data_IF_053363261188
#
_entry.id   IF_053363261188
#
_cell.length_a   1.000
_cell.length_b   1.000
_cell.length_c   1.000
_cell.angle_alpha   90.00
_cell.angle_beta   90.00
_cell.angle_gamma   90.00
#
_symmetry.space_group_name_H-M   'P 1'
#
loop_
_entity.id
_entity.type
_entity.pdbx_description
1 polymer ?
#
# COMPACT_ATOMS: atom_id res chain seq x y z
N UNK A 1 -19.70 14.18 13.50
CA UNK A 1 -20.28 13.42 12.46
C UNK A 1 -19.51 14.44 10.97
N UNK A 2 -19.10 13.67 10.61
CA UNK A 2 -18.27 14.20 9.25
C UNK A 2 -18.92 13.02 8.15
N UNK A 3 -19.65 13.58 6.96
CA UNK A 3 -19.93 12.83 6.18
C UNK A 3 -18.87 12.46 5.79
N UNK A 4 -18.66 11.06 4.55
CA UNK A 4 -17.89 10.75 4.31
C UNK A 4 -17.90 11.07 2.49
N UNK A 5 -16.97 11.90 1.98
CA UNK A 5 -16.79 12.47 0.34
C UNK A 5 -16.73 11.12 -0.28
N UNK A 6 -17.48 10.03 -0.40
CA UNK A 6 -17.35 9.47 -0.88
C UNK A 6 -17.76 9.77 -2.53
N UNK A 7 -17.11 10.27 -3.89
CA UNK A 7 -17.75 10.18 -4.50
C UNK A 7 -19.04 9.50 -4.87
N UNK A 8 -20.11 9.94 -5.88
CA UNK A 8 -21.06 9.18 -6.20
C UNK A 8 -21.01 8.82 -7.45
N UNK A 9 -21.33 7.53 -7.68
CA UNK A 9 -21.48 7.04 -9.16
C UNK A 9 -20.08 6.01 -9.88
N UNK A 10 -20.29 4.96 -9.17
CA UNK A 10 -20.39 3.60 -10.11
C UNK A 10 -21.05 2.88 -9.05
N UNK A 11 -21.29 1.27 -9.15
CA UNK A 11 -22.36 0.51 -8.10
C UNK A 11 -21.07 0.11 -7.61
N UNK A 12 -21.35 0.47 -6.00
CA UNK A 12 -20.53 -0.03 -4.66
C UNK A 12 -20.43 -1.68 -4.83
N UNK A 13 -19.24 -1.95 -4.73
CA UNK A 13 -19.00 -3.35 -4.82
C UNK A 13 -19.91 -3.65 -3.07
N UNK A 14 -20.68 -4.79 -2.92
CA UNK A 14 -21.23 -5.00 -1.45
C UNK A 14 -20.15 -5.74 -0.81
N UNK A 15 -19.56 -5.35 0.53
CA UNK A 15 -18.68 -5.91 1.51
C UNK A 15 -18.62 -7.87 0.79
N UNK A 16 -19.62 -7.51 0.99
CA UNK A 16 -19.85 -9.66 0.55
C UNK A 16 -19.35 -10.15 -0.40
N UNK A 17 -19.17 -9.05 -1.86
CA UNK A 17 -18.61 -9.40 -3.30
C UNK A 17 -16.95 -8.89 -3.01
N UNK A 18 -16.61 -7.71 -1.75
CA UNK A 18 -15.30 -7.89 -2.19
C UNK A 18 -14.72 -9.15 -1.15
N UNK A 19 -15.21 -9.39 -0.26
CA UNK A 19 -14.64 -10.79 0.37
C UNK A 19 -14.33 -11.79 -0.81
N UNK A 20 -16.02 -12.05 -1.33
CA UNK A 20 -15.46 -12.97 -1.84
C UNK A 20 -14.72 -13.25 -3.10
N UNK A 21 -14.42 -11.53 -3.80
CA UNK A 21 -13.66 -11.74 -5.24
C UNK A 21 -12.21 -11.80 -3.89
N UNK A 22 -11.79 -11.37 -3.76
CA UNK A 22 -10.90 -11.58 -2.39
C UNK A 22 -10.19 -12.77 -2.13
N UNK A 23 -11.50 -13.65 -1.99
CA UNK A 23 -10.83 -15.50 -1.57
C UNK A 23 -10.95 -16.41 -2.80
N UNK A 24 -11.39 -15.45 -4.26
CA UNK A 24 -10.74 -16.31 -5.21
C UNK A 24 -9.92 -15.88 -5.76
N UNK A 25 -9.81 -14.48 -6.33
CA UNK A 25 -8.63 -14.15 -7.39
C UNK A 25 -8.07 -13.70 -6.37
N UNK A 26 -8.12 -13.28 -5.69
CA UNK A 26 -6.99 -12.28 -4.44
C UNK A 26 -6.96 -11.28 -4.65
N UNK A 27 -7.53 -10.56 -5.34
CA UNK A 27 -7.58 -8.96 -5.53
C UNK A 27 -8.91 -8.30 -6.41
N UNK A 28 -8.75 -7.22 -6.21
CA UNK A 28 -10.12 -6.19 -6.82
C UNK A 28 -9.60 -4.87 -7.40
N UNK A 29 -9.88 -4.93 -8.23
CA UNK A 29 -9.86 -3.24 -9.20
C UNK A 29 -10.71 -2.18 -8.82
N UNK A 30 -10.59 -1.32 -8.05
CA UNK A 30 -11.99 -0.22 -8.22
C UNK A 30 -11.64 1.28 -9.46
N UNK A 31 -12.20 1.05 -10.25
CA UNK A 31 -12.21 2.63 -11.42
C UNK A 31 -12.55 4.20 -10.78
N UNK A 32 -11.25 4.48 -10.79
CA UNK A 32 -11.08 5.89 -10.59
C UNK A 32 -12.03 6.44 -9.31
N UNK A 33 -11.49 5.73 -8.55
CA UNK A 33 -11.89 6.33 -7.11
C UNK A 33 -10.77 7.52 -6.45
N UNK A 34 -10.04 8.05 -6.78
CA UNK A 34 -9.02 9.30 -6.30
C UNK A 34 -9.33 9.95 -7.74
N UNK A 35 -9.77 11.43 -7.26
CA UNK A 35 -9.85 12.46 -7.96
C UNK A 35 -8.74 13.13 -8.30
N UNK A 36 -9.19 13.66 -9.71
CA UNK A 36 -7.83 14.17 -11.17
C UNK A 36 -7.24 15.09 -10.03
N UNK A 37 -7.95 16.42 -9.29
CA UNK A 37 -7.40 17.54 -8.81
C UNK A 37 -6.34 16.75 -7.86
N UNK A 38 -6.28 15.83 -6.93
CA UNK A 38 -5.80 15.22 -6.27
C UNK A 38 -4.43 14.44 -6.87
N UNK A 39 -4.40 13.84 -7.70
CA UNK A 39 -3.87 12.97 -9.07
C UNK A 39 -2.63 14.49 -8.97
N UNK A 40 -3.22 15.08 -9.74
CA UNK A 40 -1.82 16.28 -10.18
C UNK A 40 -0.93 17.04 -8.96
N UNK A 41 -1.51 17.27 -8.12
CA UNK A 41 -0.86 17.48 -6.43
C UNK A 41 -0.32 16.62 -6.20
N UNK A 42 -0.54 14.90 -6.42
CA UNK A 42 0.57 13.67 -6.07
C UNK A 42 1.65 13.70 -7.03
N UNK A 43 1.63 14.37 -8.35
CA UNK A 43 2.09 13.82 -9.47
C UNK A 43 3.35 14.95 -9.13
N UNK A 44 2.90 16.21 -8.89
CA UNK A 44 3.98 16.82 -8.18
C UNK A 44 4.93 16.32 -7.26
N UNK A 45 4.05 15.84 -6.23
CA UNK A 45 5.20 15.67 -4.94
C UNK A 45 5.93 14.42 -5.51
N UNK A 46 5.59 13.41 -5.99
CA UNK A 46 6.36 12.12 -6.08
C UNK A 46 7.68 12.48 -6.30
N UNK A 47 8.16 13.07 -7.03
CA UNK A 47 9.14 13.55 -7.46
C UNK A 47 10.25 14.07 -6.58
N UNK A 48 9.32 15.25 -6.01
CA UNK A 48 9.99 16.03 -4.75
C UNK A 48 10.38 14.82 -3.30
N UNK A 49 9.59 13.88 -3.08
CA UNK A 49 10.08 12.34 -2.27
C UNK A 49 10.75 11.56 -2.72
N UNK A 50 10.58 11.38 -3.69
CA UNK A 50 12.06 10.70 -4.29
C UNK A 50 13.63 11.00 -3.95
N UNK A 51 13.34 12.09 -4.98
CA UNK A 51 14.67 13.25 -4.19
C UNK A 51 15.45 13.44 -2.75
N UNK A 52 13.86 13.37 -1.93
CA UNK A 52 14.39 13.30 -0.55
C UNK A 52 14.75 11.86 0.03
N UNK A 53 14.21 10.81 -0.54
CA UNK A 53 15.01 9.47 -0.45
C UNK A 53 15.59 9.04 -0.35
N UNK A 54 16.42 10.02 -2.23
CA UNK A 54 17.47 9.29 -2.70
C UNK A 54 18.99 9.87 -1.83
N UNK A 55 18.82 10.94 -1.22
CA UNK A 55 20.03 11.75 0.08
C UNK A 55 20.03 10.58 1.39
N UNK A 56 19.22 9.76 1.51
CA UNK A 56 19.62 8.90 2.50
C UNK A 56 19.88 7.39 1.66
N UNK A 57 19.47 7.08 0.61
CA UNK A 57 20.13 6.30 -0.09
C UNK A 57 21.58 6.14 -0.71
N UNK A 58 22.10 7.21 -0.98
CA UNK A 58 23.35 7.57 -1.26
C UNK A 58 23.74 7.45 -0.10
N UNK A 59 23.48 8.86 1.01
CA UNK A 59 24.65 8.47 2.06
C UNK A 59 24.36 6.97 3.08
N UNK A 60 24.32 6.34 2.28
CA UNK A 60 24.21 4.83 2.59
C UNK A 60 24.61 3.43 1.54
N UNK A 61 24.79 3.72 0.72
CA UNK A 61 25.11 3.04 -0.23
C UNK A 61 23.98 2.14 -1.23
N UNK A 62 22.72 2.59 -1.15
CA UNK A 62 21.57 1.81 -1.44
C UNK A 62 21.04 2.75 -3.05
N UNK A 63 22.03 3.45 -3.56
CA UNK A 63 21.45 4.56 -4.60
C UNK A 63 21.58 3.82 -6.12
N UNK A 64 21.82 2.31 -6.43
CA UNK A 64 21.63 1.81 -7.11
C UNK A 64 19.87 0.39 -7.02
N UNK A 65 19.52 0.14 -8.63
CA UNK A 65 18.60 -0.41 -7.94
C UNK A 65 17.46 -0.28 -7.16
N UNK A 66 17.42 1.37 -7.05
CA UNK A 66 16.22 1.45 -6.19
C UNK A 66 15.62 2.51 -7.07
N UNK A 67 16.31 3.01 -8.32
CA UNK A 67 15.72 4.32 -9.18
C UNK A 67 13.89 4.14 -8.51
N UNK A 68 13.39 5.60 -8.96
CA UNK A 68 12.09 6.19 -9.15
C UNK A 68 11.36 5.60 -7.45
N UNK A 69 12.10 4.98 -6.61
CA UNK A 69 11.37 4.42 -5.32
C UNK A 69 11.50 5.01 -4.35
N UNK A 70 10.51 6.20 -3.62
CA UNK A 70 11.07 6.42 -2.27
C UNK A 70 9.62 5.58 -1.16
N UNK A 71 10.10 5.17 -0.47
CA UNK A 71 9.74 4.65 0.98
C UNK A 71 9.53 5.46 1.77
N UNK A 72 8.56 5.22 2.85
CA UNK A 72 8.10 5.67 3.95
C UNK A 72 8.07 6.81 3.74
N UNK A 73 7.04 7.96 2.78
CA UNK A 73 6.54 8.73 2.56
C UNK A 73 5.81 9.45 2.94
N UNK A 74 5.25 9.12 4.59
CA UNK A 74 4.53 9.77 5.25
C UNK A 74 5.43 11.04 6.23
N UNK A 75 4.93 12.07 6.79
CA UNK A 75 5.17 13.11 7.69
C UNK A 75 5.48 14.04 6.39
N UNK A 76 5.31 14.54 5.38
CA UNK A 76 5.21 14.94 3.92
C UNK A 76 4.80 16.49 4.50
N UNK A 77 3.41 16.93 4.91
CA UNK A 77 2.16 18.08 4.51
C UNK A 77 2.57 18.38 3.46
N UNK A 78 2.38 17.13 2.60
CA UNK A 78 2.30 17.48 1.03
C UNK A 78 0.88 16.18 0.77
N UNK A 79 0.90 16.20 -0.85
CA UNK A 79 -0.39 15.53 -1.26
C UNK A 79 -0.22 14.09 -0.71
N UNK A 80 0.47 13.73 -0.34
CA UNK A 80 0.88 12.09 -0.33
C UNK A 80 0.28 11.70 1.27
N UNK A 81 0.76 12.56 1.86
CA UNK A 81 0.24 12.79 3.22
C UNK A 81 -1.77 12.65 3.21
N UNK A 82 -2.34 13.75 2.54
CA UNK A 82 -3.37 14.21 2.60
C UNK A 82 -4.07 13.30 1.49
N UNK A 83 -3.84 12.14 0.73
CA UNK A 83 -4.13 11.03 0.59
C UNK A 83 -4.21 10.35 1.57
N UNK A 84 -3.60 10.22 2.92
CA UNK A 84 -4.44 9.02 3.90
C UNK A 84 -5.31 9.51 4.48
N UNK A 85 -5.56 10.95 4.80
CA UNK A 85 -6.70 11.13 5.07
C UNK A 85 -7.99 11.56 4.44
N UNK A 86 -8.11 10.63 3.26
CA UNK A 86 -9.26 10.93 2.42
C UNK A 86 -9.68 9.30 2.82
N UNK A 87 -8.97 7.88 3.47
CA UNK A 87 -9.12 6.82 4.14
C UNK A 87 -9.91 5.74 2.77
N UNK A 88 -9.53 5.91 1.64
CA UNK A 88 -9.77 5.30 0.73
C UNK A 88 -9.98 4.07 1.02
N UNK A 89 -11.50 3.64 0.51
CA UNK A 89 -11.55 1.64 0.48
C UNK A 89 -11.66 0.97 2.05
N UNK A 90 -11.42 2.42 3.25
CA UNK A 90 -11.68 2.02 4.72
C UNK A 90 -12.59 0.80 5.29
N UNK A 91 -13.54 0.94 4.42
CA UNK A 91 -14.48 -0.32 5.03
C UNK A 91 -14.33 -1.94 3.96
N UNK A 92 -13.63 -1.87 2.85
CA UNK A 92 -13.24 -2.64 2.50
C UNK A 92 -11.97 -3.48 3.44
N UNK A 93 -10.95 -2.64 3.51
CA UNK A 93 -9.79 -2.80 4.26
C UNK A 93 -10.30 -3.09 5.69
N UNK A 94 -11.08 -3.21 6.42
CA UNK A 94 -11.67 -3.36 7.67
C UNK A 94 -12.30 -4.51 7.83
N UNK A 95 -13.29 -4.72 6.75
CA UNK A 95 -13.46 -5.99 6.22
C UNK A 95 -12.98 -7.21 5.92
N UNK A 96 -11.92 -6.84 5.33
CA UNK A 96 -10.73 -8.30 4.78
C UNK A 96 -10.31 -8.50 6.02
N UNK A 97 -9.39 -7.39 7.43
CA UNK A 97 -8.72 -7.52 8.50
C UNK A 97 -10.04 -8.26 9.63
N UNK A 98 -11.53 -7.95 9.44
CA UNK A 98 -12.58 -8.28 10.70
C UNK A 98 -12.27 -7.60 10.83
N UNK A 99 -11.32 -6.25 11.71
CA UNK A 99 -11.21 -5.10 12.89
C UNK A 99 -10.29 -3.95 12.09
N UNK A 100 -9.44 -3.52 13.12
CA UNK A 100 -8.58 -2.72 13.33
C UNK A 100 -7.41 -2.57 12.53
N UNK A 101 -6.99 -1.77 11.45
CA UNK A 101 -5.36 -2.05 10.72
C UNK A 101 -4.42 -1.17 10.80
N UNK A 102 -3.57 -0.97 10.54
CA UNK A 102 -2.22 -0.31 10.79
C UNK A 102 -1.56 0.13 9.15
N UNK A 103 -0.95 1.35 8.90
CA UNK A 103 -0.45 1.27 7.75
C UNK A 103 1.34 0.41 7.67
N UNK A 104 1.28 -0.39 7.54
CA UNK A 104 3.02 -1.11 7.33
C UNK A 104 4.21 -0.48 6.90
N UNK A 105 3.83 0.11 5.54
CA UNK A 105 4.86 0.99 4.71
C UNK A 105 3.47 1.81 3.90
N UNK A 106 4.73 2.98 3.32
CA UNK A 106 3.58 3.60 2.06
C UNK A 106 4.83 4.19 1.34
N UNK A 107 4.98 3.73 0.27
CA UNK A 107 5.52 4.76 -0.74
C UNK A 107 5.54 5.01 -1.93
N UNK A 108 5.88 5.84 -2.95
CA UNK A 108 5.95 6.62 -4.04
C UNK A 108 6.66 5.69 -5.19
N UNK A 109 6.29 5.50 -6.21
CA UNK A 109 7.00 4.80 -7.80
C UNK A 109 6.61 5.92 -8.40
N UNK A 110 7.89 5.89 -9.55
CA UNK A 110 8.12 6.78 -10.88
C UNK A 110 9.05 5.35 -11.60
N UNK A 111 7.98 5.22 -12.15
CA UNK A 111 8.40 3.32 -12.94
C UNK A 111 8.65 3.99 -13.94
N UNK A 112 10.03 3.95 -14.28
CA UNK A 112 11.48 4.63 -15.25
C UNK A 112 11.24 4.18 -16.61
N UNK A 113 11.03 4.44 -17.71
CA UNK A 113 11.45 3.58 -18.85
C UNK A 113 12.50 2.32 -18.62
N UNK A 114 12.45 1.10 -18.90
CA UNK A 114 13.19 -0.27 -19.02
C UNK A 114 14.09 -0.01 -19.21
N UNK A 115 15.37 -0.19 -18.04
CA UNK A 115 16.78 0.00 -18.15
C UNK A 115 17.45 -1.28 -17.52
N UNK A 116 18.91 -1.46 -17.00
CA UNK A 116 19.90 -2.28 -16.88
C UNK A 116 19.77 -1.75 -15.10
N UNK A 117 19.19 -0.50 -14.72
CA UNK A 117 19.07 0.67 -13.88
C UNK A 117 18.10 0.32 -12.96
N UNK A 118 16.77 -0.38 -13.65
CA UNK A 118 15.66 -0.60 -12.74
C UNK A 118 15.53 -1.38 -11.94
N UNK A 119 13.70 -0.91 -11.39
CA UNK A 119 13.95 -1.33 -10.00
C UNK A 119 13.86 -2.60 -9.73
N UNK A 120 14.67 -3.66 -10.26
CA UNK A 120 14.46 -5.07 -10.64
C UNK A 120 13.59 -6.21 -9.50
N UNK A 121 13.79 -5.85 -8.46
CA UNK A 121 12.85 -6.59 -7.19
C UNK A 121 11.38 -6.38 -7.77
N UNK A 122 11.06 -5.14 -7.89
CA UNK A 122 9.89 -5.01 -8.38
C UNK A 122 9.13 -5.92 -9.65
N UNK A 123 10.44 -5.88 -10.63
CA UNK A 123 9.67 -7.07 -11.87
C UNK A 123 9.71 -8.55 -11.64
N UNK A 124 10.67 -8.96 -10.77
CA UNK A 124 10.67 -10.31 -10.44
C UNK A 124 9.18 -10.78 -9.91
N UNK A 125 8.57 -11.77 -10.08
CA UNK A 125 7.52 -12.38 -9.30
C UNK A 125 7.51 -12.50 -8.19
N UNK A 126 6.68 -11.87 -7.00
CA UNK A 126 7.10 -11.91 -5.30
C UNK A 126 5.90 -11.41 -4.90
N UNK A 127 6.32 -12.21 -3.60
CA UNK A 127 5.18 -11.86 -2.59
C UNK A 127 5.77 -10.71 -1.69
N UNK A 128 4.90 -9.91 -0.79
CA UNK A 128 5.18 -8.92 -0.54
C UNK A 128 5.35 -10.05 1.17
N UNK A 129 4.96 -10.76 1.74
CA UNK A 129 4.86 -10.73 2.79
C UNK A 129 5.29 -12.87 2.58
N UNK A 130 6.51 -13.08 2.99
CA UNK A 130 6.79 -14.54 2.74
C UNK A 130 6.12 -15.47 3.60
N UNK A 131 5.45 -15.40 4.51
CA UNK A 131 4.85 -16.19 5.19
C UNK A 131 3.57 -16.32 4.76
N UNK A 132 3.54 -17.45 4.37
CA UNK A 132 2.21 -18.29 3.94
C UNK A 132 0.86 -18.49 4.73
N UNK A 133 -0.15 -17.43 4.86
CA UNK A 133 -0.95 -17.64 6.25
C UNK A 133 -1.99 -18.05 6.06
N UNK A 134 -2.55 -18.72 4.78
CA UNK A 134 -3.40 -19.18 5.03
C UNK A 134 -4.76 -18.76 4.36
N UNK A 135 -6.01 -18.57 5.21
CA UNK A 135 -6.96 -18.06 5.49
C UNK A 135 -6.87 -16.78 6.26
N UNK A 136 -5.74 -16.74 7.01
CA UNK A 136 -5.65 -15.19 7.93
C UNK A 136 -5.21 -14.47 7.04
N UNK A 137 -6.41 -13.15 7.44
CA UNK A 137 -5.76 -12.14 6.37
C UNK A 137 -4.32 -11.27 7.49
N UNK A 138 -3.17 -11.63 6.87
CA UNK A 138 -2.38 -10.94 7.77
C UNK A 138 -1.94 -9.54 7.29
N UNK A 139 -1.71 -9.18 5.96
CA UNK A 139 -1.76 -8.03 5.14
C UNK A 139 -2.32 -7.99 3.62
N UNK A 140 -2.84 -6.75 3.27
CA UNK A 140 -3.21 -6.33 1.68
C UNK A 140 -2.44 -5.23 1.24
N UNK A 141 -2.20 -5.28 -0.11
CA UNK A 141 -1.69 -4.13 -0.93
C UNK A 141 -2.67 -3.30 -1.37
N UNK A 142 -2.27 -2.02 -1.16
CA UNK A 142 -2.96 -1.09 -2.35
C UNK A 142 -1.98 -0.16 -3.55
N UNK A 143 -2.74 -0.27 -4.28
CA UNK A 143 -2.15 0.40 -5.35
C UNK A 143 -3.38 1.46 -6.19
N UNK A 144 -2.60 2.48 -6.08
CA UNK A 144 -2.89 3.59 -6.31
C UNK A 144 -2.22 4.43 -7.76
N UNK A 145 -3.40 4.18 -9.16
CA UNK A 145 -2.90 4.65 -10.37
C UNK A 145 -2.74 5.88 -10.17
N UNK A 146 -1.70 6.36 -10.81
CA UNK A 146 -1.23 7.68 -10.62
C UNK A 146 -1.36 8.28 -11.66
N UNK A 147 -0.79 8.01 -12.80
CA UNK A 147 -1.13 7.67 -14.24
C UNK A 147 -2.28 6.05 -14.52
N UNK A 148 -2.55 6.43 -16.06
CA UNK A 148 -3.41 5.07 -16.33
C UNK A 148 -2.26 4.54 -16.52
N UNK A 149 -2.75 3.10 -16.31
CA UNK A 149 -1.86 1.67 -16.26
C UNK A 149 -2.17 1.06 -17.53
N UNK A 150 -1.09 0.67 -18.39
CA UNK A 150 -1.54 0.02 -19.98
C UNK A 150 -0.63 -0.60 -19.74
N UNK A 151 -0.77 -1.73 -20.58
CA UNK A 151 0.12 -3.19 -21.78
C UNK A 151 1.42 -2.53 -21.15
N UNK A 152 1.79 -1.69 -22.07
CA UNK A 152 2.73 -0.95 -22.84
C UNK A 152 3.68 -0.16 -21.42
N UNK A 153 3.12 0.40 -20.34
CA UNK A 153 3.96 0.93 -19.51
C UNK A 153 3.99 0.45 -18.05
N UNK A 154 4.06 -0.49 -18.24
CA UNK A 154 4.52 -2.12 -17.21
C UNK A 154 3.62 -1.63 -16.09
N UNK A 155 2.34 -1.49 -16.77
CA UNK A 155 1.34 -2.08 -15.28
C UNK A 155 1.11 -3.14 -14.57
N UNK A 156 0.85 -3.50 -13.55
CA UNK A 156 1.26 -4.53 -12.38
C UNK A 156 0.82 -6.09 -13.25
N UNK A 157 1.58 -6.86 -13.10
CA UNK A 157 0.83 -8.30 -13.16
C UNK A 157 0.57 -8.54 -11.82
N UNK A 158 -0.35 -9.57 -11.69
CA UNK A 158 -0.66 -10.50 -10.83
C UNK A 158 -1.38 -11.45 -11.48
N UNK A 159 -0.73 -13.05 -10.55
CA UNK A 159 -1.36 -14.05 -11.01
C UNK A 159 -2.53 -14.83 -10.05
N UNK A 160 -3.77 -14.48 -10.46
CA UNK A 160 -5.00 -14.60 -9.71
C UNK A 160 -5.12 -15.89 -9.04
N UNK A 161 -5.66 -16.04 -7.71
CA UNK A 161 -6.03 -17.34 -7.06
C UNK A 161 -4.64 -18.09 -6.21
N UNK A 162 -3.39 -17.50 -6.54
CA UNK A 162 -1.78 -17.69 -6.41
C UNK A 162 -2.28 -17.54 -4.54
N UNK A 163 -2.57 -16.76 -4.03
CA UNK A 163 -2.26 -16.07 -2.77
C UNK A 163 -3.06 -17.59 -1.73
N UNK A 164 -3.68 -18.29 -2.42
CA UNK A 164 -4.14 -19.80 -1.64
C UNK A 164 -3.02 -20.81 -1.90
N UNK A 165 -1.66 -20.44 -2.56
CA UNK A 165 -0.65 -21.79 -2.79
C UNK A 165 0.71 -21.31 -1.55
N UNK A 166 0.42 -22.36 -0.68
CA UNK A 166 1.99 -22.11 -0.09
C UNK A 166 3.35 -22.11 -0.85
N UNK A 167 3.34 -23.13 -1.74
CA UNK A 167 4.60 -23.22 -2.19
C UNK A 167 5.16 -22.24 -3.74
N UNK A 168 5.86 -21.94 -3.95
CA UNK A 168 6.13 -21.04 -5.30
C UNK A 168 6.14 -21.29 -6.24
N UNK A 169 5.01 -21.72 -7.10
CA UNK A 169 4.31 -21.93 -8.49
C UNK A 169 5.91 -21.46 -9.71
N UNK A 170 6.03 -22.48 -10.73
CA UNK A 170 7.27 -22.53 -11.26
C UNK A 170 7.10 -21.27 -12.18
N UNK A 171 8.14 -20.88 -13.14
CA UNK A 171 8.43 -19.47 -13.51
C UNK A 171 7.33 -19.61 -14.80
N UNK A 172 7.46 -20.91 -16.05
CA UNK A 172 6.52 -21.22 -16.94
C UNK A 172 4.73 -20.54 -16.46
N UNK A 173 4.49 -21.40 -14.99
CA UNK A 173 3.14 -21.10 -14.67
C UNK A 173 2.84 -19.81 -14.07
N UNK A 174 3.73 -18.80 -13.69
CA UNK A 174 3.64 -17.49 -13.28
C UNK A 174 3.52 -16.64 -14.33
N UNK A 175 4.12 -16.71 -15.49
CA UNK A 175 4.47 -15.72 -16.97
C UNK A 175 2.55 -16.95 -17.43
N UNK A 176 2.56 -17.63 -17.58
CA UNK A 176 1.52 -18.07 -18.56
C UNK A 176 -0.12 -17.29 -17.88
N UNK A 177 -0.22 -17.42 -17.05
CA UNK A 177 -1.16 -17.31 -15.98
C UNK A 177 -1.35 -15.65 -15.37
N UNK A 178 -0.52 -15.20 -15.30
CA UNK A 178 -0.39 -13.59 -15.11
C UNK A 178 -1.45 -12.98 -16.19
N UNK A 179 -2.77 -11.75 -15.44
CA UNK A 179 -2.99 -11.43 -15.59
C UNK A 179 -2.72 -9.67 -15.05
N UNK A 180 -2.18 -8.83 -16.59
CA UNK A 180 -2.01 -7.35 -16.39
C UNK A 180 -2.94 -6.45 -16.26
N UNK A 181 -2.53 -5.66 -14.36
CA UNK A 181 -4.20 -4.90 -13.85
C UNK A 181 -3.69 -3.42 -14.86
N UNK A 182 -4.67 -3.24 -15.79
CA UNK A 182 -4.65 -2.05 -16.40
C UNK A 182 -5.67 -1.13 -15.94
N UNK A 183 -5.97 0.06 -16.03
CA UNK A 183 -6.56 1.24 -15.58
C UNK A 183 -6.74 2.83 -15.84
N UNK A 184 -7.55 3.11 -15.91
CA UNK A 184 -7.25 4.70 -15.59
C UNK A 184 -6.85 5.13 -14.44
N UNK A 185 -5.99 6.49 -14.87
CA UNK A 185 -5.66 7.87 -13.77
C UNK A 185 -6.80 7.52 -12.39
N UNK A 186 -6.35 7.54 -11.02
CA UNK A 186 -7.40 7.06 -9.79
C UNK A 186 -8.05 6.40 -9.52
N UNK A 187 -7.74 5.13 -9.86
CA UNK A 187 -8.13 3.71 -10.25
C UNK A 187 -7.27 2.90 -8.63
N UNK A 188 -7.48 2.03 -8.37
CA UNK A 188 -7.52 1.31 -7.30
C UNK A 188 -7.18 0.09 -6.92
N UNK A 189 -5.90 -0.57 -6.94
CA UNK A 189 -6.19 -2.04 -6.76
C UNK A 189 -6.02 -2.41 -5.46
N UNK A 190 -6.71 -3.37 -4.75
CA UNK A 190 -6.27 -3.92 -3.28
C UNK A 190 -5.94 -5.39 -3.41
N UNK A 191 -4.67 -6.34 -2.83
CA UNK A 191 -4.45 -7.52 -3.21
C UNK A 191 -4.03 -7.92 -2.19
N UNK A 192 -4.16 -9.12 -2.21
CA UNK A 192 -3.14 -9.81 -0.81
C UNK A 192 -2.04 -9.95 -1.05
N UNK A 193 -1.63 -9.81 0.00
CA UNK A 193 0.05 -10.13 0.10
C UNK A 193 0.69 -11.29 -0.24
N UNK A 194 -0.02 -12.40 -0.15
CA UNK A 194 0.34 -13.98 -0.49
C UNK A 194 0.11 -14.05 -2.45
N UNK A 195 -0.46 -12.78 -2.88
CA UNK A 195 -0.59 -13.14 -4.34
C UNK A 195 0.95 -12.74 -5.00
N UNK A 196 1.25 -13.80 -6.02
CA UNK A 196 2.63 -13.53 -6.65
C UNK A 196 2.15 -12.84 -7.64
N UNK A 197 2.86 -11.83 -7.61
CA UNK A 197 2.70 -10.38 -8.26
C UNK A 197 4.18 -9.89 -8.96
N UNK A 198 3.96 -8.99 -9.76
CA UNK A 198 5.51 -8.44 -10.50
C UNK A 198 4.99 -6.41 -11.25
N UNK A 199 5.82 -5.88 -11.37
CA UNK A 199 5.61 -5.38 -12.53
C UNK A 199 6.45 -5.35 -13.87
N UNK A 200 5.38 -5.63 -14.39
CA UNK A 200 6.23 -5.44 -16.33
C UNK A 200 7.01 -4.63 -16.39
N UNK A 201 7.35 -4.78 -17.34
CA UNK A 201 8.66 -3.93 -17.85
C UNK A 201 7.78 -2.23 -18.97
N UNK A 202 8.33 -1.63 -18.41
CA UNK A 202 7.73 0.18 -18.96
C UNK A 202 8.63 0.25 -19.88
N UNK A 203 7.55 -0.09 -21.38
CA UNK A 203 8.89 -0.14 -22.89
C UNK A 203 8.32 1.03 -23.07
N UNK A 204 7.61 2.05 -22.38
CA UNK A 204 7.53 3.60 -23.25
C UNK A 204 8.75 4.77 -23.00
N UNK A 205 8.30 5.78 -23.40
CA UNK A 205 9.47 6.60 -23.24
C UNK A 205 9.11 7.77 -21.96
N UNK A 206 8.39 7.29 -21.14
CA UNK A 206 7.66 8.27 -20.14
C UNK A 206 7.51 7.46 -18.81
N UNK A 207 8.15 7.50 -17.44
CA UNK A 207 7.57 6.97 -16.46
C UNK A 207 6.14 6.88 -15.87
N UNK A 208 5.87 5.90 -15.41
CA UNK A 208 4.50 5.71 -14.73
C UNK A 208 4.46 5.61 -13.25
N UNK A 209 3.84 7.00 -12.35
CA UNK A 209 3.65 6.91 -11.41
C UNK A 209 2.81 6.00 -10.74
N UNK A 210 2.79 5.88 -9.22
CA UNK A 210 2.15 5.06 -8.15
C UNK A 210 2.57 5.27 -7.06
N UNK A 211 1.10 4.95 -6.19
CA UNK A 211 1.18 4.79 -4.88
C UNK A 211 1.00 3.50 -4.69
N UNK A 212 2.10 3.37 -3.51
CA UNK A 212 2.15 1.37 -2.87
C UNK A 212 1.95 1.80 -1.32
N UNK A 213 1.05 1.20 -0.93
CA UNK A 213 0.38 1.47 0.59
C UNK A 213 0.24 -0.94 1.26
N UNK A 214 0.63 -0.86 2.25
CA UNK A 214 0.92 -2.10 2.70
C UNK A 214 -0.19 -1.69 4.03
N UNK A 215 -1.32 -2.44 4.24
CA UNK A 215 -1.78 -2.82 5.55
C UNK A 215 -2.12 -3.63 6.27
N UNK A 216 -1.59 -3.65 7.38
CA UNK A 216 -1.61 -4.91 8.45
C UNK A 216 -2.39 -4.94 9.49
N UNK A 217 -3.07 -6.02 10.25
CA UNK A 217 -3.21 -6.46 11.86
C UNK A 217 -2.25 -5.42 12.35
N UNK A 218 -3.31 -4.76 13.50
CA UNK A 218 -2.44 -3.97 14.41
C UNK A 218 -0.96 -4.74 15.15
N UNK A 219 -0.86 -6.02 15.41
CA UNK A 219 -0.24 -6.49 16.47
C UNK A 219 1.25 -7.14 15.01
N UNK A 220 0.94 -6.85 13.85
CA UNK A 220 1.88 -6.68 12.67
C UNK A 220 2.78 -6.19 12.71
N UNK A 221 4.14 -6.11 13.13
CA UNK A 221 5.32 -4.53 13.29
C UNK A 221 5.13 -4.43 12.21
N UNK A 222 4.89 -2.95 11.57
CA UNK A 222 5.00 -1.81 10.47
C UNK A 222 6.78 -1.47 10.27
N UNK A 223 7.13 -1.43 9.14
CA UNK A 223 8.43 -1.31 8.31
C UNK A 223 8.55 -0.18 9.16
N UNK A 224 8.02 0.91 9.75
CA UNK A 224 8.63 2.01 10.08
C UNK A 224 7.64 2.64 10.87
N UNK A 225 8.85 2.86 12.26
CA UNK A 225 7.75 3.49 13.60
C UNK A 225 7.44 4.95 13.16
N UNK A 226 6.31 4.49 12.54
CA UNK A 226 5.84 6.14 12.16
C UNK A 226 5.80 7.40 14.04
N UNK A 227 5.28 6.36 14.59
CA UNK A 227 4.77 7.10 15.96
C UNK A 227 5.86 7.91 16.49
N UNK A 228 7.44 7.19 16.30
CA UNK A 228 8.41 7.91 16.36
C UNK A 228 8.98 8.86 15.81
N UNK A 229 8.84 8.84 14.83
CA UNK A 229 9.37 9.40 13.72
C UNK A 229 8.52 10.47 13.28
N UNK A 230 7.61 10.49 13.58
CA UNK A 230 5.95 11.78 13.27
C UNK A 230 6.08 12.51 15.01
N UNK A 231 6.27 12.10 15.36
CA UNK A 231 6.15 12.59 17.42
C UNK A 231 4.32 11.99 17.96
N UNK A 232 4.30 12.48 19.27
CA UNK A 232 2.69 12.38 19.67
C UNK A 232 1.85 13.23 19.13
N UNK A 233 2.01 14.41 18.66
CA UNK A 233 0.84 15.40 18.61
C UNK A 233 0.78 15.27 16.95
N UNK A 234 1.26 15.16 15.97
CA UNK A 234 1.56 14.54 14.83
C UNK A 234 0.09 14.31 13.83
N UNK A 235 -0.94 12.63 14.67
CA UNK A 235 -2.27 12.66 14.08
C UNK A 235 -2.94 13.75 14.43
N UNK A 236 -3.80 13.85 13.45
CA UNK A 236 -5.16 15.25 13.50
C UNK A 236 -6.05 14.63 14.09
N UNK A 237 -6.43 13.11 14.08
CA UNK A 237 -7.46 12.58 14.22
C UNK A 237 -7.45 10.94 14.65
N UNK A 238 -8.34 10.63 15.61
CA UNK A 238 -8.34 9.01 15.67
C UNK A 238 -8.22 8.15 14.98
N UNK A 239 -8.44 8.10 14.07
CA UNK A 239 -8.62 7.31 12.65
C UNK A 239 -6.84 7.16 12.14
N UNK A 240 -6.29 8.73 12.19
CA UNK A 240 -4.36 8.72 11.44
C UNK A 240 -4.08 8.03 12.66
N UNK A 241 -4.13 8.24 14.31
CA UNK A 241 -3.84 7.55 15.03
C UNK A 241 -3.69 6.17 15.12
N UNK A 242 -4.75 5.52 14.65
CA UNK A 242 -4.81 3.99 14.25
C UNK A 242 -4.05 3.60 13.25
N UNK A 243 -4.02 4.41 12.11
CA UNK A 243 -3.68 4.12 11.07
C UNK A 243 -2.03 4.09 11.14
N UNK A 244 -1.61 5.05 11.66
CA UNK A 244 -0.24 5.13 11.86
C UNK A 244 0.09 4.38 13.04
N UNK A 245 -0.70 3.66 13.95
CA UNK A 245 -0.08 2.30 14.91
C UNK A 245 0.32 2.84 16.51
N UNK A 246 0.08 4.05 16.51
CA UNK A 246 -0.23 5.06 17.64
C UNK A 246 -1.11 4.40 19.13
N UNK A 247 -1.84 3.58 18.44
CA UNK A 247 -2.86 3.23 19.28
C UNK A 247 -2.47 1.30 19.57
N UNK A 248 -1.28 0.84 18.75
CA UNK A 248 -0.95 0.00 18.88
C UNK A 248 0.61 -0.30 19.23
N UNK A 249 1.10 0.66 20.09
CA UNK A 249 2.72 0.98 20.43
C UNK A 249 3.33 0.04 21.59
N UNK A 250 3.76 -0.85 21.92
CA UNK A 250 4.45 -1.54 22.69
C UNK A 250 4.96 -0.58 23.91
N UNK A 251 4.44 -1.02 25.06
CA UNK A 251 5.10 0.50 26.46
C UNK A 251 6.74 -0.06 26.26
N UNK A 252 7.19 1.03 26.32
CA UNK A 252 8.47 1.03 26.76
C UNK A 252 8.77 1.51 28.29
N UNK A 253 8.36 0.47 29.18
CA UNK A 253 8.59 0.58 30.57
C UNK A 253 7.44 0.71 31.38
N UNK A 254 7.77 0.52 33.04
CA UNK A 254 6.35 0.43 33.69
C UNK A 254 5.71 1.93 33.90
N UNK A 255 6.17 3.00 33.85
CA UNK A 255 5.43 4.50 33.31
C UNK A 255 4.71 3.93 32.49
N UNK A 256 4.55 3.47 31.30
CA UNK A 256 4.01 3.46 29.92
C UNK A 256 2.73 2.11 29.88
N UNK A 257 3.05 1.32 30.79
CA UNK A 257 2.52 -0.09 31.28
C UNK A 257 1.02 0.17 32.19
N UNK A 258 1.84 0.88 33.05
CA UNK A 258 0.70 1.11 34.25
C UNK A 258 -0.08 1.92 34.01
N UNK A 259 -0.63 2.14 33.06
CA UNK A 259 -1.32 3.31 33.00
C UNK A 259 -2.83 2.83 33.08
N UNK A 260 -3.93 3.83 33.45
CA UNK A 260 -5.11 3.55 33.71
C UNK A 260 -5.69 3.18 31.47
N UNK A 261 -6.72 2.30 31.12
CA UNK A 261 -7.14 2.23 29.49
C UNK A 261 -6.74 3.13 29.10
N UNK A 262 -7.40 4.76 29.05
CA UNK A 262 -7.61 5.81 28.72
C UNK A 262 -6.35 5.92 27.84
N UNK A 263 -5.02 6.14 28.54
CA UNK A 263 -4.16 6.37 28.52
C UNK A 263 -2.64 5.76 28.06
N UNK A 264 -3.30 4.23 28.32
CA UNK A 264 -2.25 3.06 27.14
C UNK A 264 -2.23 3.30 25.86
N UNK A 265 -0.94 2.78 25.57
CA UNK A 265 -0.94 3.10 23.73
C UNK A 265 -1.15 1.98 23.08
N UNK A 266 -1.52 1.25 23.92
CA UNK A 266 -2.04 -0.23 23.10
C UNK A 266 -3.44 -0.09 23.28
N UNK A 267 -4.28 -0.14 22.64
CA UNK A 267 -5.30 0.18 23.14
C UNK A 267 -5.90 -1.65 22.78
N UNK A 268 -7.26 -1.77 23.54
CA UNK A 268 -8.00 -2.70 23.43
C UNK A 268 -8.83 -3.12 21.76
N UNK A 269 -9.03 -4.16 21.12
CA UNK A 269 -9.55 -4.77 20.11
C UNK A 269 -8.03 -4.45 19.42
N UNK A 270 -7.06 -4.65 19.62
CA UNK A 270 -6.05 -4.03 17.96
C UNK A 270 -5.53 -5.79 18.04
N UNK A 271 -6.11 -6.70 17.81
CA UNK A 271 -5.92 -8.03 17.62
C UNK A 271 -5.87 -9.11 18.65
#
# INVERSE_FOLDING_TARGET
MTESNQPKSSLQLSVLDFQYQMDVSGFVLFEQLVPEEMLEKIRIDIPSREKFCLKWQKKNGLDIGMEGAAHHVVGGGDSLEWFLYEFYLDTYINAYFDGEYILNSYGALNNLPYSNHTYQHAQRFHRDVRTYSKNFHLMINMLVMVDNFTIENGATKVVPGTHRVQQRPNEAFLESNAVQITGKAGSVLLFDSNIWHCAAQNITQMPRMALTLTFTRPFFKQQMDYSRVLGEYYPKNEKMRQLLGYNSRVPNGYDEWYQPPEKRMYKPGQG
#
